data_IF_085787092370
#
_entry.id   IF_085787092370
#
_cell.length_a   1.000
_cell.length_b   1.000
_cell.length_c   1.000
_cell.angle_alpha   90.00
_cell.angle_beta   90.00
_cell.angle_gamma   90.00
#
_symmetry.space_group_name_H-M   'P 1'
#
loop_
_entity.id
_entity.type
_entity.pdbx_description
1 polymer ?
#
# COMPACT_ATOMS: atom_id res chain seq x y z
N UNK A 1 -15.76 -19.64 22.33
CA UNK A 1 -15.67 -19.52 21.23
C UNK A 1 -16.88 -19.92 20.31
N UNK A 2 -16.94 -18.76 19.83
CA UNK A 2 -17.90 -18.19 19.13
C UNK A 2 -17.91 -18.61 17.52
N UNK A 3 -18.75 -19.13 16.99
CA UNK A 3 -18.79 -19.85 15.51
C UNK A 3 -18.90 -18.40 14.81
N UNK A 4 -18.23 -18.13 13.41
CA UNK A 4 -18.64 -16.93 12.90
C UNK A 4 -19.82 -17.04 12.24
N UNK A 5 -20.69 -15.97 11.79
CA UNK A 5 -21.90 -15.76 11.09
C UNK A 5 -21.70 -16.79 9.52
N UNK A 6 -22.71 -17.34 9.46
CA UNK A 6 -23.20 -18.34 8.03
C UNK A 6 -22.55 -17.48 6.46
N UNK A 7 -22.89 -16.22 6.69
CA UNK A 7 -22.85 -15.87 5.06
C UNK A 7 -21.29 -15.74 4.70
N UNK A 8 -20.13 -15.61 6.31
CA UNK A 8 -18.82 -15.38 5.15
C UNK A 8 -18.23 -16.52 5.16
N UNK A 9 -19.16 -18.07 4.78
CA UNK A 9 -18.79 -19.48 4.05
C UNK A 9 -18.51 -19.26 3.18
N UNK A 10 -19.26 -18.79 2.39
CA UNK A 10 -20.00 -19.01 1.08
C UNK A 10 -19.13 -18.08 -0.07
N UNK A 11 -19.01 -16.98 0.70
CA UNK A 11 -17.77 -15.97 -0.05
C UNK A 11 -16.64 -16.90 -0.08
N UNK A 12 -15.94 -17.42 1.50
CA UNK A 12 -14.81 -18.16 1.14
C UNK A 12 -14.43 -19.04 0.61
N UNK A 13 -15.86 -19.57 0.18
CA UNK A 13 -15.43 -20.90 -0.90
C UNK A 13 -15.82 -20.68 -2.22
N UNK A 14 -16.11 -19.73 -2.33
CA UNK A 14 -15.93 -19.43 -3.93
C UNK A 14 -14.52 -18.57 -4.36
N UNK A 15 -14.06 -18.08 -3.14
CA UNK A 15 -12.79 -17.60 -3.52
C UNK A 15 -11.47 -18.73 -3.74
N UNK A 16 -11.84 -19.61 -3.13
CA UNK A 16 -10.91 -20.47 -3.21
C UNK A 16 -11.06 -21.51 -3.63
N UNK A 17 -12.63 -21.98 -4.68
CA UNK A 17 -12.78 -22.24 -6.05
C UNK A 17 -12.12 -21.68 -7.07
N UNK A 18 -12.01 -20.78 -7.27
CA UNK A 18 -11.59 -19.88 -8.74
C UNK A 18 -10.20 -19.86 -8.38
N UNK A 19 -9.54 -19.54 -7.17
CA UNK A 19 -8.13 -19.40 -7.59
C UNK A 19 -7.81 -20.83 -7.09
N UNK A 20 -8.17 -22.14 -6.79
CA UNK A 20 -7.84 -23.40 -7.39
C UNK A 20 -8.13 -23.67 -8.15
N UNK A 21 -8.95 -23.38 -9.06
CA UNK A 21 -9.00 -23.40 -10.77
C UNK A 21 -8.50 -23.06 -11.53
N UNK A 22 -7.80 -21.83 -11.43
CA UNK A 22 -7.13 -21.35 -12.51
C UNK A 22 -5.19 -21.77 -12.47
N UNK A 23 -5.15 -22.61 -11.46
CA UNK A 23 -3.59 -23.31 -11.39
C UNK A 23 -2.77 -23.77 -11.89
N UNK A 24 -1.87 -23.73 -12.88
CA UNK A 24 -1.27 -24.28 -14.05
C UNK A 24 -1.07 -25.61 -13.92
N UNK A 25 -0.71 -26.39 -13.10
CA UNK A 25 -0.47 -27.55 -12.68
C UNK A 25 -2.34 -28.04 -13.32
N UNK A 26 -3.51 -27.58 -12.36
CA UNK A 26 -4.69 -28.25 -12.91
C UNK A 26 -5.05 -28.18 -14.13
N UNK A 27 -4.35 -27.33 -15.04
CA UNK A 27 -4.48 -27.41 -16.14
C UNK A 27 -3.92 -28.33 -16.88
N UNK A 28 -3.10 -28.36 -16.82
CA UNK A 28 -1.85 -29.54 -17.43
C UNK A 28 -2.28 -30.63 -16.93
N UNK A 29 -2.45 -31.06 -15.59
CA UNK A 29 -3.19 -32.31 -16.04
C UNK A 29 -4.45 -32.77 -16.26
N UNK A 30 -5.23 -31.58 -16.04
CA UNK A 30 -7.02 -32.04 -17.15
C UNK A 30 -6.13 -31.81 -18.85
N UNK A 31 -5.23 -30.95 -19.05
CA UNK A 31 -4.70 -31.50 -20.52
C UNK A 31 -3.76 -32.86 -21.03
N UNK A 32 -3.43 -33.51 -19.60
CA UNK A 32 -2.96 -34.58 -20.21
C UNK A 32 -3.47 -35.55 -20.03
N UNK A 33 -4.96 -35.97 -19.09
CA UNK A 33 -5.71 -36.85 -19.29
C UNK A 33 -6.70 -36.84 -20.10
N UNK A 34 -7.52 -36.11 -20.90
CA UNK A 34 -7.58 -35.75 -22.00
C UNK A 34 -6.96 -36.20 -23.39
N UNK A 35 -5.51 -36.37 -23.47
CA UNK A 35 -4.72 -36.37 -24.48
C UNK A 35 -4.44 -37.91 -24.56
N UNK A 36 -4.35 -38.31 -23.22
CA UNK A 36 -4.33 -39.49 -22.52
C UNK A 36 -5.95 -40.67 -23.49
N UNK A 37 -7.18 -40.22 -23.02
CA UNK A 37 -8.25 -40.58 -23.37
C UNK A 37 -8.55 -40.61 -25.00
N UNK A 38 -7.84 -39.78 -25.87
CA UNK A 38 -7.58 -39.69 -26.94
C UNK A 38 -7.20 -40.90 -27.89
N UNK A 39 -5.65 -40.57 -27.25
CA UNK A 39 -5.10 -41.65 -27.72
C UNK A 39 -5.13 -43.37 -27.66
N UNK A 40 -6.43 -43.27 -26.63
CA UNK A 40 -6.81 -45.15 -26.52
C UNK A 40 -7.78 -44.88 -26.83
N UNK A 41 -8.36 -44.41 -27.60
CA UNK A 41 -9.46 -44.08 -28.74
C UNK A 41 -11.27 -44.31 -27.77
N UNK A 42 -10.87 -44.12 -26.72
CA UNK A 42 -11.89 -44.09 -25.77
C UNK A 42 -13.28 -43.04 -25.92
N UNK A 43 -14.25 -43.26 -25.94
CA UNK A 43 -15.60 -42.49 -26.82
C UNK A 43 -15.31 -40.91 -26.01
N UNK A 44 -15.38 -39.60 -26.41
CA UNK A 44 -14.91 -38.36 -25.70
C UNK A 44 -15.99 -38.24 -24.89
N UNK A 45 -16.76 -38.65 -24.30
CA UNK A 45 -17.76 -38.58 -23.44
C UNK A 45 -17.30 -38.78 -22.41
N UNK A 46 -16.44 -40.24 -22.47
CA UNK A 46 -16.18 -41.10 -21.19
C UNK A 46 -14.60 -40.60 -20.75
N UNK A 47 -13.81 -40.06 -21.80
CA UNK A 47 -12.59 -39.51 -21.21
C UNK A 47 -12.93 -38.30 -21.02
N UNK A 48 -14.06 -37.22 -21.43
CA UNK A 48 -14.60 -35.90 -20.88
C UNK A 48 -15.09 -35.89 -19.40
N UNK A 49 -15.86 -37.22 -18.48
CA UNK A 49 -16.18 -37.09 -17.73
C UNK A 49 -15.25 -38.02 -16.66
N UNK A 50 -14.25 -39.18 -17.41
CA UNK A 50 -13.36 -38.98 -16.13
C UNK A 50 -12.52 -38.10 -15.97
N UNK A 51 -12.12 -37.02 -16.72
CA UNK A 51 -10.96 -35.82 -16.64
C UNK A 51 -11.73 -34.64 -15.74
N UNK A 52 -13.10 -34.57 -15.94
CA UNK A 52 -14.00 -33.89 -14.77
C UNK A 52 -14.13 -34.40 -13.42
N UNK A 53 -14.10 -35.95 -13.50
CA UNK A 53 -13.98 -36.59 -12.21
C UNK A 53 -12.88 -35.79 -11.71
N UNK A 54 -11.74 -36.25 -12.25
CA UNK A 54 -10.02 -36.13 -11.86
C UNK A 54 -9.87 -34.46 -11.57
N UNK A 55 -10.35 -33.79 -12.29
CA UNK A 55 -10.38 -32.61 -11.65
C UNK A 55 -11.02 -32.17 -10.49
N UNK A 56 -12.36 -32.55 -10.68
CA UNK A 56 -13.14 -32.61 -8.92
C UNK A 56 -12.70 -32.85 -8.11
N UNK A 57 -11.77 -34.02 -8.11
CA UNK A 57 -11.01 -34.68 -6.82
C UNK A 57 -9.78 -33.79 -6.59
N UNK A 58 -8.87 -33.36 -7.70
CA UNK A 58 -7.65 -32.64 -7.57
C UNK A 58 -7.88 -31.49 -6.86
N UNK A 59 -9.41 -30.80 -6.69
CA UNK A 59 -9.76 -29.39 -6.23
C UNK A 59 -10.51 -29.81 -5.00
N UNK A 60 -11.13 -30.79 -4.53
CA UNK A 60 -11.08 -30.96 -3.44
C UNK A 60 -10.15 -31.50 -2.34
N UNK A 61 -8.75 -31.77 -3.17
CA UNK A 61 -8.07 -32.41 -2.24
C UNK A 61 -7.22 -31.41 -1.95
N UNK A 62 -6.87 -30.00 -2.69
CA UNK A 62 -6.55 -28.63 -2.91
C UNK A 62 -6.75 -27.82 -1.62
N UNK A 63 -8.26 -27.88 -1.62
CA UNK A 63 -9.24 -27.55 -0.53
C UNK A 63 -9.27 -27.95 0.92
N UNK A 64 -8.77 -29.48 0.88
CA UNK A 64 -7.99 -30.42 1.94
C UNK A 64 -6.80 -30.05 2.57
N UNK A 65 -5.74 -29.35 1.52
CA UNK A 65 -4.44 -29.27 2.06
C UNK A 65 -4.16 -28.18 3.20
N UNK A 66 -4.06 -28.62 4.32
CA UNK A 66 -4.18 -27.12 5.22
C UNK A 66 -3.43 -26.62 5.32
N UNK A 67 -1.97 -27.05 4.66
CA UNK A 67 -0.54 -26.38 4.64
C UNK A 67 -1.12 -25.34 4.02
N UNK A 68 -1.66 -24.94 2.68
CA UNK A 68 -1.77 -23.84 1.62
C UNK A 68 -2.70 -23.26 2.49
N UNK A 69 -3.56 -23.51 3.13
CA UNK A 69 -4.86 -22.97 3.58
C UNK A 69 -4.36 -22.09 4.90
N UNK A 70 -3.41 -22.28 5.72
CA UNK A 70 -2.23 -21.67 6.35
C UNK A 70 -1.90 -21.10 6.46
N UNK A 71 -0.76 -21.18 4.54
CA UNK A 71 -0.35 -20.29 4.08
C UNK A 71 -0.83 -18.97 3.92
N UNK A 72 -1.60 -19.05 3.00
CA UNK A 72 -2.54 -17.82 2.75
C UNK A 72 -3.37 -17.24 3.81
N UNK A 73 -3.50 -18.08 4.97
CA UNK A 73 -4.33 -17.06 6.06
C UNK A 73 -3.30 -16.77 7.11
N UNK A 74 -2.00 -17.36 7.21
CA UNK A 74 -0.86 -16.43 7.26
C UNK A 74 -0.21 -15.67 7.33
N UNK A 75 -0.10 -15.53 5.74
CA UNK A 75 -0.23 -14.76 4.81
C UNK A 75 -1.00 -13.10 5.54
N UNK A 76 -1.97 -13.80 5.00
CA UNK A 76 -3.16 -12.73 5.09
C UNK A 76 -3.64 -12.19 7.09
N UNK A 77 -3.17 -13.01 8.01
CA UNK A 77 -2.94 -12.50 9.04
C UNK A 77 -1.78 -11.69 9.63
N UNK A 78 -0.69 -12.30 8.99
CA UNK A 78 0.50 -11.33 9.12
C UNK A 78 0.58 -10.13 8.69
N UNK A 79 -0.09 -9.59 7.30
CA UNK A 79 -0.06 -8.59 7.45
C UNK A 79 -1.72 -7.47 7.73
N UNK A 80 -2.51 -8.50 8.32
CA UNK A 80 -3.74 -7.34 8.90
C UNK A 80 -2.72 -7.37 10.46
N UNK A 81 -2.05 -8.39 10.90
CA UNK A 81 -0.98 -8.11 12.08
C UNK A 81 -0.34 -6.99 12.15
N UNK A 82 0.43 -6.69 11.07
CA UNK A 82 1.27 -5.57 10.45
C UNK A 82 0.21 -3.97 10.44
N UNK A 83 -0.75 -3.89 9.77
CA UNK A 83 -1.57 -3.06 9.81
C UNK A 83 -2.23 -2.61 11.18
N UNK A 84 -2.78 -3.44 11.85
CA UNK A 84 -3.10 -3.32 13.28
C UNK A 84 -1.92 -3.13 13.86
N UNK A 85 -1.07 -3.70 13.63
CA UNK A 85 0.67 -2.75 14.65
C UNK A 85 1.03 -1.66 14.53
N UNK A 86 0.47 -1.07 13.28
CA UNK A 86 0.83 0.00 12.75
C UNK A 86 0.07 1.02 12.77
N UNK A 87 -1.65 0.66 12.87
CA UNK A 87 -2.55 1.22 13.35
C UNK A 87 -1.87 1.83 14.70
N UNK A 88 -1.25 0.99 16.05
CA UNK A 88 -1.28 0.79 17.57
C UNK A 88 0.01 2.07 17.54
N UNK A 89 0.81 2.21 16.40
CA UNK A 89 2.36 2.51 16.27
C UNK A 89 1.93 4.31 15.35
N UNK A 90 0.51 4.35 15.22
CA UNK A 90 0.12 6.05 14.49
C UNK A 90 0.96 6.75 15.67
N UNK A 91 2.13 7.82 14.67
CA UNK A 91 1.95 8.88 15.03
C UNK A 91 0.72 9.70 16.58
N UNK A 92 1.15 9.86 17.31
CA UNK A 92 0.36 10.90 18.20
C UNK A 92 0.47 12.42 17.65
N UNK A 93 -0.59 12.26 16.64
CA UNK A 93 -0.92 13.75 16.11
C UNK A 93 -0.43 15.11 16.29
N UNK A 94 -1.14 14.80 17.69
CA UNK A 94 -0.34 15.99 18.78
C UNK A 94 1.24 16.32 18.72
N UNK A 95 1.98 15.34 18.63
CA UNK A 95 3.36 15.78 18.72
C UNK A 95 4.01 15.81 17.22
N UNK A 96 3.18 16.41 15.97
CA UNK A 96 3.38 16.91 14.94
C UNK A 96 3.47 18.29 14.74
N UNK A 97 4.76 18.96 13.90
CA UNK A 97 4.22 20.41 13.38
C UNK A 97 3.34 20.35 13.14
N UNK A 98 2.56 21.90 13.42
CA UNK A 98 1.34 21.96 12.92
C UNK A 98 1.28 21.93 11.28
N UNK A 99 2.13 21.77 9.92
CA UNK A 99 2.14 21.67 8.84
C UNK A 99 1.85 20.37 8.57
N UNK A 100 2.54 19.77 9.26
CA UNK A 100 2.91 17.96 9.03
C UNK A 100 1.39 17.22 9.28
N UNK A 101 0.93 18.34 10.47
CA UNK A 101 -0.22 17.31 11.12
C UNK A 101 -1.90 17.76 10.56
N UNK A 102 -1.40 18.61 9.90
CA UNK A 102 -2.75 19.09 8.59
C UNK A 102 -2.94 17.70 7.76
N UNK A 103 -1.54 17.75 7.05
CA UNK A 103 -1.99 16.67 5.62
C UNK A 103 -2.38 15.03 6.54
N UNK A 104 -1.54 14.49 7.57
CA UNK A 104 -2.16 13.34 8.34
C UNK A 104 -3.66 13.58 8.69
N UNK A 105 -4.06 14.71 9.34
CA UNK A 105 -5.31 15.17 9.85
C UNK A 105 -6.71 14.67 8.61
N UNK A 106 -5.77 15.28 7.73
CA UNK A 106 -6.84 15.52 6.34
C UNK A 106 -7.10 14.12 5.81
N UNK A 107 -5.96 13.67 5.04
CA UNK A 107 -6.08 12.04 5.26
C UNK A 107 -6.85 10.93 6.01
N UNK A 108 -6.29 10.45 7.42
CA UNK A 108 -7.16 9.94 8.04
C UNK A 108 -9.01 10.55 8.14
N UNK A 109 -9.00 12.01 8.09
CA UNK A 109 -10.61 12.33 8.12
C UNK A 109 -11.08 11.92 6.54
N UNK A 110 -10.56 11.45 5.80
CA UNK A 110 -10.79 11.46 4.21
C UNK A 110 -10.74 9.65 4.00
N UNK A 111 -10.02 9.13 4.63
CA UNK A 111 -10.02 7.52 4.86
C UNK A 111 -11.01 7.21 5.92
N UNK A 112 -11.59 7.82 6.43
CA UNK A 112 -12.93 7.54 7.56
C UNK A 112 -14.25 7.41 6.50
N UNK A 113 -14.06 8.70 5.77
CA UNK A 113 -15.16 9.33 4.88
C UNK A 113 -15.47 7.86 3.86
N UNK A 114 -14.41 7.39 3.11
CA UNK A 114 -14.60 6.31 2.67
C UNK A 114 -14.61 4.94 2.82
N UNK A 115 -13.93 4.67 4.15
CA UNK A 115 -14.28 3.72 4.74
C UNK A 115 -16.07 3.21 5.02
N UNK A 116 -16.84 4.48 5.37
CA UNK A 116 -18.34 5.15 6.05
C UNK A 116 -18.50 4.88 4.52
N UNK A 117 -18.41 5.22 3.26
CA UNK A 117 -19.16 5.14 1.91
C UNK A 117 -18.78 3.94 1.88
N UNK A 118 -17.84 2.67 2.18
CA UNK A 118 -17.83 1.50 1.91
C UNK A 118 -18.65 0.80 2.34
N UNK A 119 -19.01 1.11 3.47
CA UNK A 119 -19.96 0.12 4.61
C UNK A 119 -21.30 0.63 4.39
N UNK A 120 -21.82 1.97 4.11
CA UNK A 120 -22.72 2.28 3.32
C UNK A 120 -23.39 1.27 2.00
N UNK A 121 -22.50 1.43 1.03
CA UNK A 121 -23.36 0.52 0.04
C UNK A 121 -23.03 -0.80 0.18
N UNK A 122 -22.93 -1.57 1.12
CA UNK A 122 -23.15 -2.94 1.43
C UNK A 122 -22.11 -3.98 -0.06
N UNK A 123 -21.04 -3.04 -0.30
CA UNK A 123 -20.47 -3.48 -1.54
C UNK A 123 -19.56 -4.33 -0.99
N UNK A 124 -18.56 -5.29 -1.53
CA UNK A 124 -17.34 -5.79 -0.95
C UNK A 124 -15.96 -5.28 -1.26
N UNK A 125 -15.78 -3.79 -0.98
CA UNK A 125 -14.97 -3.40 -1.02
C UNK A 125 -13.65 -3.14 -0.52
N UNK A 126 -13.36 -4.92 -0.19
CA UNK A 126 -12.21 -5.26 1.10
C UNK A 126 -11.40 -5.01 0.17
N UNK A 127 -11.05 -5.11 -1.20
CA UNK A 127 -9.65 -4.94 -1.90
C UNK A 127 -9.47 -3.49 -1.63
N UNK A 128 -10.19 -2.40 -1.38
CA UNK A 128 -10.19 -0.87 -1.72
C UNK A 128 -10.09 -0.69 -0.45
N UNK A 129 -10.32 -0.98 0.60
CA UNK A 129 -9.83 -0.57 2.13
C UNK A 129 -8.87 -0.80 2.45
N UNK A 130 -8.20 -1.89 1.90
CA UNK A 130 -7.00 -2.31 2.00
C UNK A 130 -5.62 -1.12 1.60
N UNK A 131 -6.08 -1.20 0.16
CA UNK A 131 -5.38 -0.06 -0.36
C UNK A 131 -5.49 1.52 0.09
N UNK A 132 -6.88 1.78 0.96
CA UNK A 132 -7.16 2.96 1.29
C UNK A 132 -5.76 2.88 2.64
N UNK A 133 -6.20 1.70 3.29
CA UNK A 133 -5.13 1.72 4.96
C UNK A 133 -3.51 1.97 4.44
N UNK A 134 -3.00 1.35 3.07
CA UNK A 134 -1.75 1.10 3.01
C UNK A 134 -1.20 2.83 2.84
N UNK A 135 -2.18 3.70 1.99
CA UNK A 135 -2.08 5.38 1.84
C UNK A 135 -1.74 5.53 3.28
N UNK A 136 -2.58 5.39 4.10
CA UNK A 136 -2.38 6.16 5.70
C UNK A 136 -1.03 5.87 5.95
N UNK A 137 -0.94 4.45 5.93
CA UNK A 137 0.53 4.05 6.85
C UNK A 137 1.59 4.60 5.52
N UNK A 138 1.71 4.70 4.65
CA UNK A 138 2.37 5.20 3.97
C UNK A 138 2.30 7.26 4.28
N UNK A 139 1.90 7.74 4.64
CA UNK A 139 1.64 9.23 4.91
C UNK A 139 1.82 9.13 6.19
N UNK A 140 1.94 7.88 7.25
CA UNK A 140 2.44 7.74 8.48
C UNK A 140 4.33 7.90 8.52
N UNK A 141 4.34 7.12 7.60
CA UNK A 141 6.03 7.13 7.54
C UNK A 141 6.70 8.54 6.81
N UNK A 142 5.64 9.25 5.77
CA UNK A 142 6.60 9.81 5.26
C UNK A 142 6.30 11.12 6.20
N UNK A 143 5.19 11.71 7.58
CA UNK A 143 5.19 12.47 8.50
C UNK A 143 6.62 12.46 9.14
N UNK A 144 6.75 11.18 9.84
CA UNK A 144 7.75 10.96 10.73
C UNK A 144 9.23 10.98 10.42
N UNK A 145 9.28 11.14 9.08
CA UNK A 145 10.55 11.74 8.34
C UNK A 145 10.83 13.49 8.32
N UNK A 146 9.59 14.05 7.77
CA UNK A 146 9.34 15.10 7.78
C UNK A 146 9.10 15.66 9.02
N UNK A 147 8.79 15.23 9.83
CA UNK A 147 9.01 15.44 11.35
C UNK A 147 10.28 15.49 12.01
N UNK A 148 11.47 14.91 11.64
CA UNK A 148 12.90 15.01 11.85
C UNK A 148 13.43 15.78 11.28
N UNK A 149 13.24 15.89 10.07
CA UNK A 149 13.67 16.80 9.35
C UNK A 149 13.27 18.65 9.59
N UNK A 150 12.31 18.68 9.71
CA UNK A 150 11.43 20.08 10.33
C UNK A 150 12.54 20.42 11.86
N UNK A 151 12.02 19.29 12.89
CA UNK A 151 12.83 19.21 14.06
C UNK A 151 14.32 19.83 13.86
N UNK A 152 15.24 19.16 13.11
CA UNK A 152 16.68 19.72 12.74
C UNK A 152 16.44 20.93 12.49
N UNK A 153 15.47 21.67 11.38
CA UNK A 153 15.98 22.83 10.79
C UNK A 153 15.12 23.63 11.52
N UNK A 154 14.60 23.42 12.78
CA UNK A 154 14.03 24.50 13.91
C UNK A 154 15.13 25.08 14.75
N UNK A 155 15.76 23.80 15.44
CA UNK A 155 16.81 23.86 16.24
C UNK A 155 18.27 24.45 15.43
N UNK A 156 18.20 24.86 14.53
CA UNK A 156 19.64 25.55 13.28
C UNK A 156 18.81 26.08 11.98
N UNK A 157 18.34 26.93 12.27
CA UNK A 157 17.95 27.57 10.77
C UNK A 157 19.08 27.84 9.92
N UNK A 158 19.06 27.57 9.05
CA UNK A 158 19.77 28.24 7.70
C UNK A 158 20.20 29.91 7.79
N UNK A 159 19.14 30.18 8.20
CA UNK A 159 19.09 32.07 8.51
C UNK A 159 20.08 32.44 9.22
N UNK A 160 20.49 31.45 10.44
CA UNK A 160 21.25 32.01 11.62
C UNK A 160 23.10 31.40 11.07
N UNK A 161 22.90 30.41 10.27
CA UNK A 161 24.57 30.47 10.02
C UNK A 161 24.34 31.35 8.32
N UNK A 162 23.65 31.90 7.73
CA UNK A 162 23.45 33.09 7.02
C UNK A 162 24.15 34.22 7.64
N UNK A 163 23.89 34.37 8.36
CA UNK A 163 23.81 35.81 9.07
C UNK A 163 25.25 36.12 9.80
N UNK A 164 25.74 34.39 10.16
CA UNK A 164 27.02 34.24 11.06
C UNK A 164 27.96 34.22 9.85
N UNK A 165 27.70 33.97 8.76
CA UNK A 165 28.75 33.74 7.54
C UNK A 165 28.86 35.44 7.27
N UNK A 166 27.93 36.20 6.79
CA UNK A 166 28.21 37.38 6.52
C UNK A 166 29.00 38.32 7.47
N UNK A 167 29.01 38.31 9.01
CA UNK A 167 29.13 38.85 9.99
C UNK A 167 31.09 38.29 9.73
N UNK A 168 31.55 37.28 9.46
CA UNK A 168 32.42 36.65 9.22
C UNK A 168 33.38 37.79 8.16
N UNK A 169 32.98 37.84 6.78
CA UNK A 169 32.96 38.83 6.56
C UNK A 169 34.59 39.19 5.55
N UNK A 170 34.70 37.68 4.99
CA UNK A 170 36.03 37.58 4.39
C UNK A 170 37.25 37.91 5.18
N UNK A 171 37.16 37.55 6.56
CA UNK A 171 38.55 37.76 7.39
C UNK A 171 39.24 36.14 7.22
N UNK A 172 40.69 36.74 6.68
CA UNK A 172 41.61 35.60 6.32
C UNK A 172 41.59 34.52 7.72
N UNK A 173 42.20 35.58 8.71
CA UNK A 173 42.63 34.61 9.97
C UNK A 173 41.06 33.26 10.34
N UNK A 174 39.86 33.46 9.57
CA UNK A 174 38.88 32.56 10.22
C UNK A 174 38.22 32.09 8.67
N UNK A 175 39.58 31.63 7.80
CA UNK A 175 38.76 30.73 6.22
C UNK A 175 38.36 29.43 6.92
N UNK A 176 39.04 28.94 7.80
CA UNK A 176 38.66 27.70 8.04
C UNK A 176 37.07 27.48 8.97
N UNK A 177 36.39 28.26 9.48
CA UNK A 177 35.41 28.63 9.82
C UNK A 177 34.03 28.85 8.99
N UNK A 178 34.80 29.43 7.97
CA UNK A 178 34.00 30.26 7.38
C UNK A 178 33.36 28.65 6.06
N UNK A 179 34.66 27.71 5.83
CA UNK A 179 34.58 26.91 5.01
C UNK A 179 33.35 26.06 6.05
N UNK A 180 33.76 25.92 7.04
CA UNK A 180 32.82 24.39 7.78
C UNK A 180 31.16 25.07 7.78
N UNK A 181 31.23 26.63 8.34
CA UNK A 181 29.98 26.83 8.20
C UNK A 181 29.36 26.95 6.60
N UNK A 182 30.00 27.30 5.94
CA UNK A 182 29.10 26.99 4.34
C UNK A 182 28.92 25.32 4.06
N UNK A 183 29.93 24.31 4.42
CA UNK A 183 29.22 23.11 4.34
C UNK A 183 28.40 23.01 5.70
N UNK A 184 27.83 23.33 6.62
CA UNK A 184 27.03 23.46 7.07
C UNK A 184 25.63 23.93 6.66
N UNK A 185 25.71 24.76 6.27
CA UNK A 185 24.87 25.95 5.35
C UNK A 185 23.93 24.68 3.90
N UNK A 186 25.08 24.19 3.76
CA UNK A 186 24.41 23.37 2.20
C UNK A 186 24.20 22.27 2.55
N UNK A 187 24.11 21.98 4.00
CA UNK A 187 23.64 20.26 4.45
C UNK A 187 22.13 21.23 4.93
N UNK A 188 21.67 22.09 5.78
CA UNK A 188 20.56 22.51 6.18
C UNK A 188 19.62 22.63 4.81
N UNK A 189 20.17 23.42 3.84
CA UNK A 189 19.45 23.60 2.64
C UNK A 189 19.36 22.35 1.65
N UNK A 190 19.75 21.39 1.90
CA UNK A 190 19.76 19.73 1.48
C UNK A 190 18.54 19.49 2.02
N UNK A 191 18.36 19.90 3.84
CA UNK A 191 17.10 19.31 4.54
C UNK A 191 16.20 19.64 4.16
N UNK A 192 15.90 20.87 3.82
CA UNK A 192 15.03 22.09 3.65
C UNK A 192 14.36 21.58 2.25
N UNK A 193 15.01 21.16 1.34
CA UNK A 193 14.45 20.46 0.09
C UNK A 193 14.13 19.30 0.10
N UNK A 194 14.88 18.03 0.99
CA UNK A 194 14.29 17.21 1.56
C UNK A 194 12.99 17.42 2.30
N UNK A 195 12.62 18.18 3.01
CA UNK A 195 11.33 18.11 3.97
C UNK A 195 9.97 19.13 2.79
N UNK A 196 10.38 20.03 1.95
CA UNK A 196 9.38 20.36 0.69
C UNK A 196 9.12 18.78 0.27
N UNK A 197 10.12 18.39 -0.24
CA UNK A 197 10.10 17.02 -0.95
C UNK A 197 9.02 15.79 -0.15
N UNK A 198 8.80 15.60 0.88
CA UNK A 198 7.97 15.08 2.51
C UNK A 198 6.66 15.75 1.79
N UNK A 199 6.62 17.03 2.09
CA UNK A 199 5.01 17.73 2.25
C UNK A 199 4.66 17.84 0.63
N UNK A 200 5.21 17.91 -0.65
CA UNK A 200 4.51 17.22 -1.78
C UNK A 200 3.96 15.90 -1.64
N UNK A 201 4.42 14.57 -1.28
CA UNK A 201 4.32 13.50 -1.40
C UNK A 201 3.34 13.32 -0.31
N UNK A 202 3.01 14.13 1.29
CA UNK A 202 1.92 14.11 1.93
C UNK A 202 0.31 14.45 1.38
N UNK A 203 0.66 16.22 0.48
CA UNK A 203 -0.50 15.91 0.09
C UNK A 203 -0.67 15.73 -1.42
N UNK A 204 0.31 14.71 -2.10
CA UNK A 204 -0.30 13.95 -3.21
C UNK A 204 -1.02 12.94 -2.85
N UNK A 205 -0.92 12.43 -1.62
CA UNK A 205 -1.54 11.15 -0.96
C UNK A 205 -3.14 11.58 -0.59
N UNK A 206 -2.99 13.14 0.02
CA UNK A 206 -4.68 13.46 0.41
C UNK A 206 -5.50 13.82 -1.09
N UNK A 207 -4.81 14.50 -1.66
CA UNK A 207 -5.50 14.34 -3.56
C UNK A 207 -5.76 13.05 -3.86
N UNK A 208 -5.22 12.05 -4.16
CA UNK A 208 -5.49 10.55 -4.01
C UNK A 208 -6.08 10.23 -3.50
N UNK A 209 -6.37 10.60 -2.09
CA UNK A 209 -7.60 10.01 -1.57
C UNK A 209 -8.69 10.45 -1.32
N UNK A 210 -8.64 12.04 -2.06
CA UNK A 210 -10.00 12.73 -2.32
C UNK A 210 -10.35 11.94 -3.69
N UNK A 211 -9.77 11.94 -4.86
CA UNK A 211 -10.06 11.26 -5.88
C UNK A 211 -10.47 9.81 -6.12
N UNK A 212 -10.13 8.87 -5.00
CA UNK A 212 -10.76 7.19 -4.78
C UNK A 212 -12.16 7.73 -4.33
N UNK A 213 -12.46 8.66 -2.74
CA UNK A 213 -13.57 8.84 -2.39
C UNK A 213 -14.61 9.10 -3.77
N UNK A 214 -13.83 10.06 -4.78
CA UNK A 214 -15.11 10.85 -5.62
C UNK A 214 -15.47 9.25 -6.90
N UNK A 215 -14.59 8.84 -7.05
CA UNK A 215 -14.62 7.83 -7.94
C UNK A 215 -15.60 6.30 -6.86
N UNK A 216 -15.37 6.52 -5.86
CA UNK A 216 -16.06 5.50 -5.29
C UNK A 216 -18.08 5.53 -4.93
N UNK A 217 -17.85 7.11 -4.54
CA UNK A 217 -19.31 7.99 -4.59
C UNK A 217 -20.05 7.88 -6.50
N UNK A 218 -19.25 8.39 -7.04
CA UNK A 218 -19.58 8.03 -8.88
C UNK A 218 -19.88 6.49 -9.05
N UNK A 219 -19.17 5.78 -8.45
CA UNK A 219 -19.75 4.43 -8.85
C UNK A 219 -21.18 3.51 -8.07
N UNK A 220 -21.38 4.73 -6.92
CA UNK A 220 -22.05 3.93 -5.72
C UNK A 220 -23.55 4.61 -6.34
N UNK A 221 -23.86 5.82 -7.05
CA UNK A 221 -24.64 6.68 -7.88
C UNK A 221 -25.11 5.56 -9.07
N UNK A 222 -24.19 5.07 -9.49
CA UNK A 222 -24.85 4.03 -10.97
C UNK A 222 -25.46 2.81 -11.05
N UNK A 223 -25.23 2.13 -9.62
CA UNK A 223 -25.11 0.71 -9.41
C UNK A 223 -25.03 -0.48 -10.39
N UNK A 224 -23.27 -0.18 -10.95
CA UNK A 224 -22.87 -0.96 -11.70
C UNK A 224 -21.80 -1.50 -11.47
N UNK A 225 -21.96 -2.87 -11.39
CA UNK A 225 -20.73 -3.80 -10.22
C UNK A 225 -19.43 -3.69 -10.98
N UNK A 226 -19.89 -3.64 -12.79
CA UNK A 226 -18.33 -3.70 -13.44
C UNK A 226 -17.42 -2.77 -13.07
N UNK A 227 -17.72 -1.37 -12.88
CA UNK A 227 -16.58 -0.74 -12.66
C UNK A 227 -16.28 -0.96 -11.31
N UNK A 228 -16.16 -1.89 -10.39
CA UNK A 228 -15.84 -1.85 -8.85
C UNK A 228 -14.48 -2.54 -9.27
N UNK A 229 -14.24 -3.78 -10.10
CA UNK A 229 -13.08 -4.18 -10.39
C UNK A 229 -11.92 -3.34 -11.05
N UNK A 230 -12.48 -2.44 -11.89
CA UNK A 230 -12.31 -1.63 -12.49
C UNK A 230 -11.22 -0.34 -11.56
N UNK A 231 -12.04 -0.02 -10.14
CA UNK A 231 -11.47 1.01 -9.53
C UNK A 231 -11.06 0.14 -8.95
N UNK A 232 -11.16 -1.02 -8.23
CA UNK A 232 -9.78 -1.79 -7.46
C UNK A 232 -8.30 -1.72 -7.64
N UNK A 233 -8.03 -2.15 -9.38
CA UNK A 233 -7.36 -1.92 -9.69
C UNK A 233 -6.63 -0.92 -10.42
N UNK A 234 -7.41 0.08 -10.50
CA UNK A 234 -6.99 1.74 -10.29
C UNK A 234 -5.94 2.35 -9.57
N UNK A 235 -6.95 2.08 -8.13
CA UNK A 235 -6.34 2.13 -6.93
C UNK A 235 -4.93 1.19 -6.40
N UNK A 236 -4.90 -0.06 -7.27
CA UNK A 236 -3.62 -0.72 -6.80
C UNK A 236 -2.33 -0.42 -7.57
N UNK A 237 -3.21 -0.08 -8.53
CA UNK A 237 -1.61 0.91 -9.45
C UNK A 237 -1.34 2.13 -9.42
N UNK A 238 -2.23 3.10 -8.76
CA UNK A 238 -1.40 4.41 -8.05
C UNK A 238 -0.77 3.92 -6.58
N UNK A 239 -1.30 2.85 -5.78
CA UNK A 239 -0.18 3.02 -4.84
C UNK A 239 1.27 2.46 -5.13
N UNK A 240 1.10 1.53 -6.31
CA UNK A 240 2.48 0.72 -6.56
C UNK A 240 3.03 2.04 -7.28
N UNK A 241 2.81 3.06 -8.13
CA UNK A 241 3.33 3.79 -8.53
C UNK A 241 4.15 5.05 -7.17
N UNK A 242 2.92 5.16 -6.07
CA UNK A 242 3.47 5.93 -4.74
C UNK A 242 4.36 5.16 -3.84
N UNK A 243 4.73 3.83 -4.07
CA UNK A 243 5.70 3.06 -3.98
C UNK A 243 6.62 3.09 -4.42
N UNK A 244 7.23 2.74 -5.50
CA UNK A 244 7.77 3.38 -6.46
C UNK A 244 8.62 4.58 -6.75
N UNK A 245 7.86 5.68 -5.99
CA UNK A 245 8.17 7.53 -5.81
C UNK A 245 9.19 7.25 -4.78
N UNK A 246 8.46 6.57 -3.12
CA UNK A 246 8.98 6.82 -2.09
C UNK A 246 10.02 5.66 -1.89
N UNK A 247 10.00 4.11 -2.27
CA UNK A 247 11.40 4.31 -2.66
C UNK A 247 12.59 4.54 -3.67
N UNK A 248 11.95 5.41 -4.65
CA UNK A 248 12.90 5.95 -5.33
C UNK A 248 13.64 7.32 -4.83
N UNK A 249 12.70 7.90 -3.63
CA UNK A 249 13.42 8.92 -2.63
C UNK A 249 14.49 8.44 -1.92
N UNK A 250 13.89 6.89 -1.17
CA UNK A 250 14.70 6.79 0.02
C UNK A 250 16.00 6.19 -1.05
N UNK A 251 16.46 5.76 -2.21
CA UNK A 251 17.28 5.44 -3.00
C UNK A 251 18.34 6.96 -3.59
N UNK A 252 17.15 8.18 -3.62
CA UNK A 252 18.66 9.55 -4.07
C UNK A 252 18.85 10.04 -3.22
N UNK A 253 18.55 9.32 -1.69
CA UNK A 253 18.92 10.45 -0.55
C UNK A 253 20.28 9.70 -0.53
N UNK A 254 20.54 8.49 -0.43
CA UNK A 254 21.50 7.74 0.14
C UNK A 254 22.45 7.89 -1.13
N UNK A 255 22.37 8.43 -2.10
CA UNK A 255 23.65 8.49 -3.34
C UNK A 255 24.06 9.35 -3.22
N UNK A 256 23.03 10.60 -2.56
CA UNK A 256 23.66 12.11 -1.82
C UNK A 256 24.61 12.06 -0.93
N UNK A 257 24.39 10.83 0.13
CA UNK A 257 25.33 10.81 1.13
C UNK A 257 26.79 10.17 1.01
N UNK A 258 26.66 9.02 -0.28
CA UNK A 258 28.33 8.59 -1.17
C UNK A 258 29.03 9.76 -1.64
#
# INVERSE_FOLDING_TARGET
MSSPPPDRRQEYLGALLLNAAAKPFNVAVLLLVALAGILVGAPIALAVGLAAVFYAVSTARTLLDEQEQDKVLARLRGDRGRLAAARRAQVRTEQLAPPIRRYLDQAIATQRRIADAIDRAQLPYEALAGEVDAFVVMMDASAKRAQMLYDGLEENPPRAIEQRLAQLGGAPDKAALVESLQHQLHVMRTMERQLQRQYDVMERVVVELDTVRGSLLSVSASDDNANQEILAGEVRQLRDRMRAVADGMDEAARLYES
#
